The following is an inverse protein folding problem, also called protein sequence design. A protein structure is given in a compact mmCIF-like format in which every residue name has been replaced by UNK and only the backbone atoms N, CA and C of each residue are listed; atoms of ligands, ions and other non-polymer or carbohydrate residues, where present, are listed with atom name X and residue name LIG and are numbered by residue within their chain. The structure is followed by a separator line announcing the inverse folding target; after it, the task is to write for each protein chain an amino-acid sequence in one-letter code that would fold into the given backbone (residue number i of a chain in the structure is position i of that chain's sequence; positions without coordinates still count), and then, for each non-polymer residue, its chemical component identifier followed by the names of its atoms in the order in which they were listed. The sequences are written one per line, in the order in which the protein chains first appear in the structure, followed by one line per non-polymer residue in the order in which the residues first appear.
data_IF_335546367475
#
_entry.id   IF_335546367475
#
_cell.length_a   1.000
_cell.length_b   1.000
_cell.length_c   1.000
_cell.angle_alpha   90.00
_cell.angle_beta   90.00
_cell.angle_gamma   90.00
#
_symmetry.space_group_name_H-M   'P 1'
#
loop_
_entity.id
_entity.type
_entity.pdbx_description
1 polymer ?
#
# COMPACT_ATOMS: atom_id res chain seq x y z
N UNK A 1 4.16 -23.48 -8.97
CA UNK A 1 3.68 -22.04 -9.05
C UNK A 1 4.91 -21.40 -8.25
N UNK A 2 5.81 -21.51 -8.84
CA UNK A 2 7.61 -20.77 -8.88
C UNK A 2 7.56 -19.18 -8.28
N UNK A 3 6.65 -18.62 -7.00
CA UNK A 3 6.83 -17.21 -6.75
C UNK A 3 7.95 -17.43 -5.85
N UNK A 4 8.90 -16.41 -6.54
CA UNK A 4 9.65 -15.95 -4.81
C UNK A 4 9.23 -15.00 -4.16
N UNK A 5 9.83 -15.21 -3.07
CA UNK A 5 9.17 -14.22 -1.48
C UNK A 5 9.77 -12.90 -2.30
N UNK A 6 10.78 -13.02 -2.54
CA UNK A 6 11.45 -11.05 -2.86
C UNK A 6 10.93 -10.24 -4.16
N UNK A 7 9.91 -11.02 -5.12
CA UNK A 7 8.99 -10.30 -5.59
C UNK A 7 7.47 -10.00 -5.20
N UNK A 8 7.57 -10.41 -3.88
CA UNK A 8 5.98 -9.97 -3.40
C UNK A 8 6.16 -8.37 -2.81
N UNK A 9 5.14 -7.86 -3.30
CA UNK A 9 5.06 -6.48 -3.53
C UNK A 9 3.84 -6.11 -2.28
N UNK A 10 2.60 -6.81 -2.56
CA UNK A 10 1.55 -6.99 -1.54
C UNK A 10 0.96 -7.95 -1.50
N UNK A 11 0.07 -8.27 -0.20
CA UNK A 11 -1.02 -8.96 -0.01
C UNK A 11 -2.03 -8.70 0.88
N UNK A 12 -2.94 -8.81 0.06
CA UNK A 12 -4.10 -8.56 0.69
C UNK A 12 -5.23 -9.53 1.09
N UNK A 13 -6.51 -9.78 1.69
CA UNK A 13 -7.50 -10.55 1.41
C UNK A 13 -8.12 -10.02 0.10
N UNK A 14 -9.12 -10.73 -0.77
CA UNK A 14 -9.94 -10.72 -1.56
C UNK A 14 -10.60 -9.71 -1.54
N UNK A 15 -11.59 -8.92 -2.47
CA UNK A 15 -12.17 -7.71 -2.10
C UNK A 15 -13.41 -8.23 -3.33
N UNK A 16 -14.37 -8.39 -3.07
CA UNK A 16 -15.67 -9.10 -4.32
C UNK A 16 -15.93 -8.05 -4.88
N UNK A 17 -15.85 -6.51 -4.58
CA UNK A 17 -16.07 -5.45 -5.36
C UNK A 17 -14.78 -4.90 -5.94
N UNK A 18 -13.43 -5.52 -6.01
CA UNK A 18 -12.38 -5.07 -6.80
C UNK A 18 -12.48 -6.47 -7.73
N UNK A 19 -12.01 -7.50 -7.42
CA UNK A 19 -11.42 -8.78 -7.54
C UNK A 19 -12.41 -9.73 -8.22
N UNK A 20 -11.75 -9.78 -9.79
CA UNK A 20 -12.46 -10.86 -10.55
C UNK A 20 -12.64 -12.47 -9.97
N UNK A 21 -11.35 -13.10 -9.22
CA UNK A 21 -11.44 -14.36 -8.41
C UNK A 21 -12.02 -14.49 -7.38
N UNK A 22 -12.33 -15.97 -7.12
CA UNK A 22 -13.11 -16.83 -5.68
C UNK A 22 -11.87 -16.77 -4.76
N UNK A 23 -10.57 -16.69 -5.04
CA UNK A 23 -9.41 -16.86 -4.05
C UNK A 23 -9.48 -16.13 -2.49
N UNK A 24 -9.04 -16.82 -1.35
CA UNK A 24 -9.44 -16.23 -0.47
C UNK A 24 -8.22 -15.18 -0.15
N UNK A 25 -6.83 -15.04 -1.09
CA UNK A 25 -6.44 -13.92 -0.93
C UNK A 25 -5.74 -13.67 -2.26
N UNK A 26 -5.38 -12.45 -2.19
CA UNK A 26 -4.70 -11.87 -3.33
C UNK A 26 -2.96 -11.31 -2.96
N UNK A 27 -2.35 -11.78 -3.98
CA UNK A 27 -1.16 -11.35 -4.49
C UNK A 27 -0.52 -10.75 -5.19
N UNK A 28 0.01 -8.97 -5.12
CA UNK A 28 0.37 -8.29 -6.17
C UNK A 28 1.92 -8.76 -6.06
N UNK A 29 2.91 -9.00 -6.98
CA UNK A 29 4.14 -9.38 -7.17
C UNK A 29 4.50 -8.99 -8.75
N UNK A 30 4.85 -9.24 -9.83
CA UNK A 30 5.77 -8.87 -11.44
C UNK A 30 4.33 -9.67 -11.69
N UNK A 31 3.25 -10.62 -11.03
CA UNK A 31 1.91 -10.67 -11.56
C UNK A 31 0.80 -10.78 -10.79
N UNK A 32 -0.80 -10.70 -10.52
CA UNK A 32 -1.38 -10.88 -9.75
C UNK A 32 -1.73 -12.72 -9.63
N UNK A 33 -1.74 -12.83 -8.15
CA UNK A 33 -2.12 -14.42 -8.07
C UNK A 33 -3.33 -14.13 -7.03
N UNK A 34 -4.28 -15.10 -7.20
CA UNK A 34 -5.04 -15.44 -6.17
C UNK A 34 -5.29 -17.06 -5.29
N UNK A 35 -5.14 -16.78 -4.47
CA UNK A 35 -4.79 -18.26 -3.73
C UNK A 35 -6.00 -18.35 -2.66
N UNK A 36 -6.08 -19.61 -2.14
CA UNK A 36 -7.08 -20.31 -1.55
C UNK A 36 -7.32 -20.00 0.36
N UNK A 37 -5.58 -19.86 0.20
CA UNK A 37 -5.54 -19.63 1.93
C UNK A 37 -5.62 -18.50 1.95
N UNK A 38 -5.78 -18.44 3.39
CA UNK A 38 -6.27 -17.14 4.15
C UNK A 38 -5.01 -16.23 3.91
N UNK A 39 -5.39 -14.45 3.91
CA UNK A 39 -4.40 -13.52 4.14
C UNK A 39 -3.40 -13.53 4.77
N UNK A 40 -3.72 -13.81 6.05
CA UNK A 40 -2.84 -13.56 7.34
C UNK A 40 -1.83 -14.71 7.28
N UNK A 41 -2.34 -16.20 6.55
CA UNK A 41 -1.75 -17.09 6.82
C UNK A 41 -0.63 -16.94 6.24
N UNK A 42 -0.73 -17.02 4.88
CA UNK A 42 -0.12 -16.38 3.46
C UNK A 42 0.97 -14.94 3.93
N UNK A 43 1.14 -14.28 4.47
CA UNK A 43 1.47 -13.14 4.85
C UNK A 43 2.65 -13.41 6.13
N UNK A 44 2.63 -14.47 6.50
CA UNK A 44 3.06 -14.95 7.95
C UNK A 44 4.39 -16.03 7.10
N UNK A 45 3.73 -16.49 6.16
CA UNK A 45 4.45 -17.78 5.02
C UNK A 45 5.80 -17.24 4.50
N UNK A 46 5.28 -15.73 3.80
CA UNK A 46 5.91 -14.92 2.68
C UNK A 46 6.53 -14.18 4.18
N UNK A 47 6.37 -13.47 5.05
CA UNK A 47 7.52 -13.01 6.04
C UNK A 47 8.55 -13.86 6.43
N UNK A 48 8.39 -14.86 6.87
CA UNK A 48 9.53 -15.79 7.02
C UNK A 48 10.42 -15.77 5.93
N UNK A 49 10.29 -15.82 4.75
CA UNK A 49 11.65 -15.25 3.18
C UNK A 49 11.24 -14.15 3.01
N UNK A 50 10.78 -13.05 3.32
CA UNK A 50 10.83 -12.01 3.43
C UNK A 50 10.25 -10.59 4.12
N UNK A 51 11.61 -10.94 5.33
CA UNK A 51 11.56 -10.17 6.65
C UNK A 51 11.28 -8.37 5.94
N UNK A 52 10.89 -7.98 5.14
CA UNK A 52 10.59 -6.82 4.72
C UNK A 52 9.09 -6.45 4.49
N UNK A 53 8.29 -7.65 5.15
CA UNK A 53 7.23 -7.82 4.82
C UNK A 53 6.58 -6.94 5.46
N UNK A 54 5.66 -5.19 5.84
CA UNK A 54 5.12 -4.51 6.71
C UNK A 54 3.66 -4.66 6.72
N UNK A 55 3.19 -5.10 7.98
CA UNK A 55 1.68 -4.96 8.18
C UNK A 55 0.81 -3.40 8.17
N UNK A 56 0.22 -3.04 7.44
CA UNK A 56 -0.52 -2.06 7.04
C UNK A 56 -2.10 -2.24 7.25
N UNK A 57 -2.51 -1.22 7.61
CA UNK A 57 -4.21 -0.95 7.51
C UNK A 57 -4.78 -0.79 6.17
N UNK A 58 -5.69 -1.24 5.72
CA UNK A 58 -6.49 -0.45 4.36
C UNK A 58 -7.73 0.08 5.64
N UNK A 59 -8.36 1.10 4.65
CA UNK A 59 -8.83 1.98 4.86
C UNK A 59 -10.07 1.69 6.16
N UNK A 60 -11.13 0.58 5.32
CA UNK A 60 -11.79 -0.53 5.49
C UNK A 60 -11.65 -1.47 6.76
N UNK A 61 -10.28 -0.99 7.18
CA UNK A 61 -9.93 -2.30 8.69
C UNK A 61 -9.26 -3.15 8.06
N UNK A 62 -9.06 -3.87 7.24
CA UNK A 62 -8.68 -4.82 6.46
C UNK A 62 -6.87 -4.67 6.66
N UNK A 63 -6.37 -6.02 6.84
CA UNK A 63 -4.79 -5.68 7.05
C UNK A 63 -4.21 -5.54 5.47
N UNK A 64 -3.43 -5.22 5.14
CA UNK A 64 -2.94 -5.60 3.54
C UNK A 64 -1.16 -5.45 4.09
N UNK A 65 -0.48 -6.60 3.32
CA UNK A 65 0.62 -6.66 3.89
C UNK A 65 1.47 -5.92 2.74
N UNK A 66 2.58 -5.03 2.84
CA UNK A 66 3.16 -4.69 2.07
C UNK A 66 4.96 -4.89 2.21
N UNK A 67 5.80 -5.06 0.88
CA UNK A 67 7.27 -5.31 1.39
C UNK A 67 7.62 -3.65 1.04
N UNK A 68 7.63 -3.84 2.46
CA UNK A 68 7.92 -1.87 2.21
C UNK A 68 9.61 -1.78 2.03
N UNK A 69 10.37 -2.48 1.75
CA UNK A 69 12.13 -2.91 1.40
C UNK A 69 11.97 -1.93 -0.66
N UNK A 70 10.80 -2.60 -0.67
CA UNK A 70 10.49 -1.88 -2.02
C UNK A 70 9.93 -0.36 -2.31
N UNK A 71 9.47 -0.08 -0.98
CA UNK A 71 8.81 0.77 -1.34
C UNK A 71 9.13 1.85 -0.72
N UNK A 72 8.02 3.13 -1.80
CA UNK A 72 8.76 4.65 -0.89
C UNK A 72 7.56 5.46 -0.71
N UNK A 73 7.85 5.71 0.43
CA UNK A 73 6.83 7.03 1.16
C UNK A 73 7.41 7.37 2.62
N UNK A 74 6.56 8.13 3.34
CA UNK A 74 4.81 8.46 3.25
C UNK A 74 4.68 9.44 2.06
N UNK A 75 3.91 8.99 1.45
CA UNK A 75 3.05 10.07 0.01
C UNK A 75 2.18 10.91 0.41
N UNK A 76 1.92 11.97 0.28
CA UNK A 76 0.83 12.89 -0.24
C UNK A 76 -0.29 12.10 -0.07
N UNK A 77 -1.89 12.61 1.21
CA UNK A 77 -3.01 12.34 0.34
C UNK A 77 -4.02 12.93 -0.80
N UNK A 78 -4.07 12.64 -1.97
CA UNK A 78 -5.11 13.77 -2.91
C UNK A 78 -5.93 14.61 -2.05
N UNK A 79 -6.64 16.09 -2.13
CA UNK A 79 -7.54 16.64 -1.68
C UNK A 79 -8.84 15.78 -1.31
N UNK A 80 -8.89 14.92 -2.73
CA UNK A 80 -10.42 14.21 -2.62
C UNK A 80 -9.79 12.68 -2.02
N UNK A 81 -9.09 12.31 -1.14
CA UNK A 81 -8.87 11.46 -0.78
C UNK A 81 -8.64 11.31 1.08
N UNK A 82 -8.91 12.93 1.45
CA UNK A 82 -9.15 13.07 3.09
C UNK A 82 -10.58 12.71 3.20
N UNK A 83 -10.72 11.35 3.17
CA UNK A 83 -11.81 10.39 3.85
C UNK A 83 -11.72 9.63 5.56
N UNK A 84 -13.02 9.55 5.79
CA UNK A 84 -12.21 8.99 7.45
C UNK A 84 -11.93 7.61 7.18
N UNK A 85 -10.64 7.12 7.65
CA UNK A 85 -9.89 6.16 7.75
C UNK A 85 -8.62 6.24 6.77
N UNK A 86 -8.66 7.05 6.76
CA UNK A 86 -6.81 7.44 5.35
C UNK A 86 -6.22 9.30 6.23
N UNK A 87 -4.86 8.57 6.12
CA UNK A 87 -4.13 8.95 6.96
C UNK A 87 -2.54 9.01 6.36
N UNK A 88 -2.31 8.16 5.43
CA UNK A 88 -1.37 8.17 4.55
C UNK A 88 -1.06 7.49 3.49
N UNK A 89 -0.45 7.49 2.24
CA UNK A 89 0.04 6.70 1.36
C UNK A 89 1.64 5.95 1.16
N UNK A 90 1.69 5.44 0.52
CA UNK A 90 2.84 5.01 -0.22
C UNK A 90 2.76 3.92 -1.56
N UNK A 91 4.17 4.85 -2.37
CA UNK A 91 4.65 4.29 -3.48
C UNK A 91 5.11 2.72 -3.55
N UNK A 92 4.52 1.58 -4.24
CA UNK A 92 4.56 0.04 -4.40
C UNK A 92 4.89 -0.27 -5.48
N UNK A 93 6.10 -0.54 -6.25
CA UNK A 93 5.95 -0.79 -7.43
C UNK A 93 5.32 -0.47 -8.67
N UNK A 94 5.45 1.39 -8.21
CA UNK A 94 4.79 2.17 -8.85
C UNK A 94 3.09 2.29 -9.06
N UNK A 95 2.54 1.56 -8.30
CA UNK A 95 1.60 1.65 -8.11
C UNK A 95 1.15 2.41 -5.95
N UNK A 96 0.34 3.59 -6.56
CA UNK A 96 0.17 3.98 -4.68
C UNK A 96 -1.19 3.28 -4.13
N UNK A 97 -0.52 2.86 -2.64
CA UNK A 97 -1.60 2.32 -1.54
C UNK A 97 -1.87 3.30 -0.87
N UNK A 98 -3.08 3.12 -0.31
CA UNK A 98 -3.66 4.07 0.57
C UNK A 98 -3.68 3.42 1.97
N UNK A 99 -3.37 3.86 3.24
CA UNK A 99 -3.28 3.26 4.22
C UNK A 99 -3.77 4.40 5.38
N UNK A 100 -4.28 3.86 6.84
CA UNK A 100 -4.74 4.48 8.36
C UNK A 100 -3.51 4.91 8.93
N UNK A 101 -2.42 4.25 8.89
CA UNK A 101 -1.00 4.62 9.79
C UNK A 101 -0.58 5.97 9.26
N UNK A 102 0.05 6.58 10.04
CA UNK A 102 0.11 7.96 9.69
C UNK A 102 1.59 8.15 8.78
N UNK A 103 1.97 9.37 8.40
CA UNK A 103 2.92 9.44 7.62
C UNK A 103 3.87 8.98 8.11
N UNK A 104 4.41 9.60 9.87
CA UNK A 104 5.30 8.96 10.72
C UNK A 104 5.46 7.44 10.77
N UNK A 105 4.27 6.90 11.07
CA UNK A 105 4.09 5.77 10.75
C UNK A 105 4.90 4.88 9.63
N UNK A 106 4.23 5.40 8.44
CA UNK A 106 4.84 4.53 7.11
C UNK A 106 6.31 4.79 7.08
N UNK A 107 6.80 5.97 7.06
CA UNK A 107 8.57 6.51 7.35
C UNK A 107 9.06 5.45 8.45
N UNK A 108 8.77 5.32 9.43
CA UNK A 108 9.21 4.61 10.43
C UNK A 108 9.21 2.66 9.65
N UNK A 109 8.21 2.90 9.16
CA UNK A 109 7.88 1.18 8.74
C UNK A 109 9.26 0.93 7.36
N UNK A 110 9.13 1.81 6.70
CA UNK A 110 10.25 1.91 5.14
C UNK A 110 11.75 1.73 5.72
N UNK A 111 11.75 2.84 6.65
CA UNK A 111 13.22 3.26 7.35
C UNK A 111 13.91 1.68 7.91
N UNK A 112 13.04 1.25 8.77
CA UNK A 112 13.19 0.50 9.29
C UNK A 112 13.56 -1.16 8.76
N UNK A 113 12.82 -1.11 7.00
CA UNK A 113 13.44 -2.55 6.39
C UNK A 113 14.80 -1.51 5.14
N UNK A 114 14.96 -0.39 5.43
CA UNK A 114 15.87 0.19 4.54
C UNK A 114 15.24 0.14 3.08
N UNK A 115 14.27 0.48 3.18
CA UNK A 115 13.23 1.28 2.06
C UNK A 115 13.70 2.77 1.81
N UNK A 116 12.68 3.05 0.46
CA UNK A 116 12.73 4.75 0.25
C UNK A 116 12.38 5.91 1.08
N UNK A 117 12.76 6.04 1.83
CA UNK A 117 12.16 7.23 2.68
C UNK A 117 12.02 9.12 2.32
N UNK A 118 10.74 8.87 2.29
CA UNK A 118 10.52 10.31 1.70
C UNK A 118 10.13 11.50 2.93
N UNK A 119 10.22 12.98 2.76
CA UNK A 119 9.82 13.60 3.78
C UNK A 119 8.52 13.37 3.91
N UNK A 120 8.30 14.00 5.69
CA UNK A 120 6.44 14.17 6.23
C UNK A 120 6.21 14.88 5.23
N UNK A 121 4.71 14.42 4.80
CA UNK A 121 4.50 15.98 3.64
C UNK A 121 4.39 17.08 5.18
N UNK A 122 4.58 18.46 5.11
CA UNK A 122 4.13 19.16 5.97
C UNK A 122 2.66 19.96 5.70
N UNK A 123 1.68 19.88 5.98
CA UNK A 123 0.43 21.03 5.77
C UNK A 123 0.88 22.20 5.05
N UNK A 124 1.71 23.10 5.06
CA UNK A 124 2.55 24.12 4.76
C UNK A 124 2.51 24.01 3.01
N UNK A 125 3.13 22.87 2.65
CA UNK A 125 3.04 22.62 1.32
C UNK A 125 2.23 21.98 0.38
N UNK A 126 1.30 21.77 0.87
CA UNK A 126 -0.39 21.84 -0.16
C UNK A 126 -0.64 23.21 -0.38
N UNK A 127 -0.33 23.96 0.30
CA UNK A 127 -0.89 25.82 -0.40
C UNK A 127 -0.63 26.21 -1.36
N UNK A 128 1.34 26.00 -1.56
CA UNK A 128 1.92 26.79 -2.18
C UNK A 128 2.41 25.77 -3.88
N UNK A 129 2.39 24.55 -3.66
CA UNK A 129 2.99 23.31 -4.57
C UNK A 129 1.50 22.97 -5.38
N UNK A 130 0.38 23.31 -5.43
CA UNK A 130 -0.62 22.97 -6.07
C UNK A 130 -0.90 21.90 -7.63
N UNK A 131 0.32 22.49 -8.49
CA UNK A 131 0.31 21.96 -10.04
C UNK A 131 1.50 21.36 -9.58
N UNK A 132 3.03 21.33 -9.20
CA UNK A 132 3.43 20.15 -9.35
C UNK A 132 3.10 18.81 -8.46
N UNK A 133 2.68 19.31 -7.51
CA UNK A 133 2.42 17.79 -6.66
C UNK A 133 1.34 17.46 -7.03
N UNK A 134 0.64 18.24 -7.63
CA UNK A 134 -0.81 17.41 -8.40
C UNK A 134 -0.83 16.14 -9.41
N UNK A 135 0.39 16.93 -10.28
CA UNK A 135 1.17 15.79 -11.55
C UNK A 135 1.56 14.90 -10.76
N UNK A 136 2.70 14.68 -9.62
CA UNK A 136 3.29 13.91 -8.99
C UNK A 136 2.15 12.97 -8.19
N UNK A 137 1.12 13.42 -7.53
CA UNK A 137 0.24 12.32 -6.85
C UNK A 137 -0.49 12.15 -7.60
N UNK A 138 -1.02 12.84 -9.50
CA UNK A 138 -1.94 12.39 -9.75
C UNK A 138 -1.78 11.06 -10.98
N UNK A 139 -0.23 10.74 -11.33
CA UNK A 139 0.67 10.16 -12.21
C UNK A 139 0.61 8.76 -11.43
N UNK A 140 0.34 8.33 -10.24
CA UNK A 140 0.21 6.73 -10.40
C UNK A 140 -0.65 5.82 -9.87
N UNK A 141 -1.01 5.27 -10.77
CA UNK A 141 -2.44 4.18 -10.18
C UNK A 141 -2.33 4.03 -9.18
N UNK A 142 -3.44 4.27 -8.53
CA UNK A 142 -3.71 3.37 -7.14
C UNK A 142 -4.66 2.43 -6.86
N UNK A 143 -3.86 1.33 -6.55
CA UNK A 143 -4.46 0.38 -5.31
C UNK A 143 -5.45 0.50 -5.34
N UNK A 144 -6.74 -0.34 -5.39
CA UNK A 144 -8.05 -0.04 -4.82
C UNK A 144 -8.37 0.69 -4.66
N UNK A 145 -8.48 1.71 -5.72
CA UNK A 145 -8.69 3.12 -5.93
C UNK A 145 -10.41 3.82 -5.38
N UNK A 146 -11.08 2.59 -5.66
CA UNK A 146 -12.86 2.50 -5.89
C UNK A 146 -12.95 2.43 -3.67
N UNK A 147 -11.92 1.91 -3.26
CA UNK A 147 -11.98 1.69 -1.77
C UNK A 147 -11.96 2.72 -1.15
N UNK A 148 -10.75 3.20 -1.75
CA UNK A 148 -10.32 4.64 -1.38
C UNK A 148 -10.83 5.99 -1.08
N UNK A 149 -12.34 6.12 -1.71
CA UNK A 149 -13.11 6.93 -2.15
C UNK A 149 -14.50 6.65 -1.69
N UNK A 150 -14.80 5.50 -1.34
CA UNK A 150 -16.11 4.95 -1.09
C UNK A 150 -16.84 5.71 0.17
N UNK A 151 -17.73 6.32 0.33
CA UNK A 151 -18.66 7.47 0.75
C UNK A 151 -18.67 6.04 2.54
#
# INVERSE_FOLDING_TARGET
MDLEASQVLRIRKTDPRLDDDLGNTLINAGQTFFVQEESTAVAAAVKAELPSLYRFTHRLGAPVWINVHAAKGPMPLAPNHHVPGLSSALDIGGKRQYVRESPEEVRSAIAAAGGDVQPIPEESLWVQGRETLREILGSLEAWDEELSTLE
#
